data_IF_380174980968
#
_entry.id   IF_380174980968
#
_cell.length_a   1.000
_cell.length_b   1.000
_cell.length_c   1.000
_cell.angle_alpha   90.00
_cell.angle_beta   90.00
_cell.angle_gamma   90.00
#
_symmetry.space_group_name_H-M   'P 1'
#
loop_
_entity.id
_entity.type
_entity.pdbx_description
1 polymer ?
#
# COMPACT_ATOMS: atom_id res chain seq x y z
N UNK A 1 65.25 6.76 27.25
CA UNK A 1 64.34 6.00 27.38
C UNK A 1 63.01 6.07 27.33
N UNK A 2 61.91 6.78 26.03
CA UNK A 2 60.99 7.07 25.85
C UNK A 2 60.02 6.23 25.58
N UNK A 3 59.06 5.64 26.18
CA UNK A 3 58.08 4.57 26.05
C UNK A 3 56.69 5.11 25.51
N UNK A 4 56.79 5.03 24.08
CA UNK A 4 55.90 5.39 23.45
C UNK A 4 54.40 4.25 23.62
N UNK A 5 53.24 4.78 24.15
CA UNK A 5 52.12 3.94 24.50
C UNK A 5 51.36 4.29 23.38
N UNK A 6 50.96 3.15 22.70
CA UNK A 6 49.93 2.99 21.32
C UNK A 6 48.46 2.55 22.03
N UNK A 7 47.93 3.66 21.78
CA UNK A 7 46.55 3.73 22.08
C UNK A 7 45.86 3.28 21.41
N UNK A 8 45.22 1.77 21.31
CA UNK A 8 44.42 1.20 20.27
C UNK A 8 42.81 1.83 20.42
N UNK A 9 42.28 2.32 19.57
CA UNK A 9 40.72 2.98 19.73
C UNK A 9 40.50 2.05 18.86
N UNK A 10 39.11 1.20 19.21
CA UNK A 10 38.70 0.35 19.04
C UNK A 10 36.88 1.03 18.59
N UNK A 11 37.34 1.18 17.21
CA UNK A 11 35.37 1.68 16.81
C UNK A 11 34.53 0.74 16.49
N UNK A 12 33.80 1.09 17.74
CA UNK A 12 32.34 0.12 18.04
C UNK A 12 31.64 0.39 17.01
N UNK A 13 31.86 -0.17 15.55
CA UNK A 13 30.74 0.09 14.66
C UNK A 13 29.60 -0.30 15.23
N UNK A 14 28.42 0.95 14.98
CA UNK A 14 26.78 0.30 15.62
C UNK A 14 26.45 0.17 14.44
N UNK A 15 26.18 -0.63 14.27
CA UNK A 15 25.53 -1.51 12.88
C UNK A 15 24.16 -0.94 13.59
N UNK A 16 23.61 -0.09 12.81
CA UNK A 16 21.99 1.13 12.79
C UNK A 16 21.28 -0.55 11.89
N UNK A 17 20.22 -1.08 12.40
CA UNK A 17 19.35 -2.34 11.85
C UNK A 17 19.12 -1.23 11.49
N UNK A 18 18.52 -0.89 10.29
CA UNK A 18 17.06 -0.55 9.09
C UNK A 18 16.05 -1.27 9.75
N UNK A 19 15.19 -0.28 10.57
CA UNK A 19 13.92 -0.95 11.22
C UNK A 19 13.11 -0.99 9.51
N UNK A 20 13.07 -2.10 8.52
CA UNK A 20 11.96 -2.15 7.82
C UNK A 20 10.75 -1.63 8.19
N UNK A 21 10.12 -1.18 7.53
CA UNK A 21 8.78 -0.95 7.55
C UNK A 21 7.81 -2.32 6.81
N UNK A 22 6.19 -2.12 7.44
CA UNK A 22 5.49 -3.31 7.23
C UNK A 22 5.37 -3.18 5.99
N UNK A 23 5.88 -2.47 5.12
CA UNK A 23 5.94 -2.19 3.55
C UNK A 23 7.10 -2.34 2.74
N UNK A 24 7.79 -2.26 3.47
CA UNK A 24 9.16 -2.82 2.23
C UNK A 24 9.41 -3.50 1.79
N UNK A 25 9.09 -4.65 1.92
CA UNK A 25 8.59 -5.70 0.52
C UNK A 25 8.14 -5.21 -0.89
N UNK A 26 7.56 -3.91 -0.83
CA UNK A 26 6.76 -3.70 -2.07
C UNK A 26 8.08 -3.19 -2.60
N UNK A 27 8.90 -2.21 -2.26
CA UNK A 27 10.15 -1.44 -2.88
C UNK A 27 10.88 -2.30 -3.80
N UNK A 28 11.26 -3.75 -3.36
CA UNK A 28 11.94 -4.70 -4.50
C UNK A 28 10.69 -5.08 -5.53
N UNK A 29 9.73 -4.62 -5.26
CA UNK A 29 8.94 -5.21 -6.44
C UNK A 29 8.24 -4.64 -7.20
N UNK A 30 7.70 -3.43 -6.96
CA UNK A 30 7.24 -1.81 -7.50
C UNK A 30 8.38 -0.66 -7.42
N UNK A 31 8.29 -0.62 -9.24
CA UNK A 31 9.25 1.28 -9.59
C UNK A 31 8.35 1.75 -9.52
N UNK A 32 9.00 3.42 -9.24
CA UNK A 32 8.34 4.38 -9.16
C UNK A 32 8.23 4.72 -11.11
N UNK A 33 7.42 5.38 -11.31
CA UNK A 33 6.85 5.55 -13.08
C UNK A 33 5.61 6.19 -12.78
N UNK A 34 4.98 5.96 -14.31
CA UNK A 34 3.47 6.34 -14.96
C UNK A 34 2.99 5.11 -14.61
N UNK A 35 1.94 5.23 -14.10
CA UNK A 35 0.82 3.48 -14.01
C UNK A 35 -0.35 4.05 -14.11
N UNK A 36 -1.45 3.38 -15.31
CA UNK A 36 -1.93 3.44 -15.56
C UNK A 36 -3.35 2.15 -14.72
N UNK A 37 -4.42 2.52 -14.14
CA UNK A 37 -5.02 2.05 -12.78
C UNK A 37 -5.88 1.96 -13.44
N UNK A 38 -6.48 -0.29 -13.82
CA UNK A 38 -8.25 0.17 -14.15
C UNK A 38 -8.40 -0.41 -12.37
N UNK A 39 -9.81 0.08 -12.05
CA UNK A 39 -10.01 -0.13 -10.61
C UNK A 39 -11.33 -0.80 -10.58
N UNK A 40 -12.01 -1.67 -10.14
CA UNK A 40 -13.44 -2.37 -10.17
C UNK A 40 -13.92 -2.31 -8.57
N UNK A 41 -14.90 -1.80 -8.19
CA UNK A 41 -15.48 -1.33 -7.06
C UNK A 41 -16.70 -2.74 -6.62
N UNK A 42 -17.17 -3.64 -5.83
CA UNK A 42 -18.23 -3.84 -5.30
C UNK A 42 -18.47 -3.50 -3.81
N UNK A 43 -19.54 -2.42 -4.05
CA UNK A 43 -20.19 -1.88 -2.28
C UNK A 43 -21.17 -2.57 -2.49
N UNK A 44 -21.60 -4.25 -2.43
CA UNK A 44 -22.71 -5.05 -2.14
C UNK A 44 -23.64 -4.50 -1.96
N UNK A 45 -25.02 -5.15 -1.37
CA UNK A 45 -26.05 -5.15 -1.30
C UNK A 45 -26.03 -3.71 -0.16
N UNK A 46 -26.39 -2.52 -0.62
CA UNK A 46 -26.67 -1.70 0.21
C UNK A 46 -28.19 -1.32 0.12
N UNK A 47 -29.14 -1.15 1.38
CA UNK A 47 -30.38 -0.87 1.22
C UNK A 47 -30.40 0.68 0.49
N UNK A 48 -31.53 0.67 -0.28
CA UNK A 48 -31.62 1.67 -1.20
C UNK A 48 -30.55 2.65 -2.52
N UNK A 49 -30.35 1.66 -2.52
CA UNK A 49 -28.79 2.21 -3.77
C UNK A 49 -29.64 1.48 -4.80
N UNK A 50 -29.51 2.52 -6.08
CA UNK A 50 -30.04 2.34 -7.28
C UNK A 50 -29.81 1.21 -7.91
N UNK A 51 -30.65 0.24 -8.95
CA UNK A 51 -29.65 -0.23 -9.61
C UNK A 51 -28.13 -0.60 -10.42
N UNK A 52 -27.32 -1.38 -10.58
CA UNK A 52 -26.28 -0.53 -11.55
C UNK A 52 -25.32 0.08 -10.75
N UNK A 53 -25.94 1.02 -9.20
CA UNK A 53 -24.55 1.44 -8.52
C UNK A 53 -23.88 0.73 -7.47
N UNK A 54 -24.04 -0.19 -7.35
CA UNK A 54 -23.26 -1.13 -6.62
C UNK A 54 -21.91 -1.55 -6.71
N UNK A 55 -21.78 -1.66 -8.63
CA UNK A 55 -20.41 -1.88 -8.97
C UNK A 55 -19.87 -0.87 -10.10
N UNK A 56 -18.76 -0.41 -9.65
CA UNK A 56 -18.29 0.83 -10.53
C UNK A 56 -17.22 0.24 -10.93
N UNK A 57 -16.64 0.58 -12.12
CA UNK A 57 -15.38 0.83 -13.00
C UNK A 57 -14.66 1.95 -12.61
N UNK A 58 -13.41 2.58 -12.81
CA UNK A 58 -12.72 3.30 -13.26
C UNK A 58 -11.30 3.64 -13.58
N UNK A 59 -10.86 4.27 -14.80
CA UNK A 59 -9.37 3.90 -15.39
C UNK A 59 -8.52 5.42 -14.88
N UNK A 60 -7.86 5.45 -14.46
CA UNK A 60 -6.89 6.79 -14.58
C UNK A 60 -5.20 6.19 -14.78
N UNK A 61 -5.06 7.40 -14.81
CA UNK A 61 -3.30 7.20 -14.67
C UNK A 61 -2.77 8.64 -13.57
N UNK A 62 -1.61 7.66 -13.06
CA UNK A 62 -1.10 8.17 -11.44
C UNK A 62 0.53 8.15 -12.10
N UNK A 63 1.43 9.20 -11.08
CA UNK A 63 2.91 8.92 -11.47
C UNK A 63 3.18 8.60 -10.22
N UNK A 64 3.59 7.41 -9.78
CA UNK A 64 3.83 6.97 -8.30
C UNK A 64 5.18 7.30 -8.11
N UNK A 65 5.50 8.01 -7.05
CA UNK A 65 6.97 7.84 -5.83
C UNK A 65 7.31 7.22 -5.63
N UNK A 66 9.04 6.97 -4.72
CA UNK A 66 8.87 6.48 -3.66
C UNK A 66 8.14 6.22 -2.44
N UNK A 67 7.93 7.67 -2.68
CA UNK A 67 7.24 8.08 -0.95
C UNK A 67 5.70 7.30 -1.43
N UNK A 68 5.12 7.40 -2.31
CA UNK A 68 3.77 7.14 -2.76
C UNK A 68 3.78 4.93 -2.19
N UNK A 69 5.07 4.51 -2.90
CA UNK A 69 4.92 2.87 -2.41
C UNK A 69 4.93 2.85 -0.96
N UNK A 70 6.42 3.51 -0.18
CA UNK A 70 6.29 3.52 1.12
C UNK A 70 5.22 3.76 2.39
N UNK A 71 4.38 4.68 1.51
CA UNK A 71 2.88 4.60 2.28
C UNK A 71 1.95 4.02 2.12
N UNK A 72 2.03 3.33 1.01
CA UNK A 72 1.01 1.86 0.64
C UNK A 72 -0.39 2.98 -0.21
N UNK A 73 0.67 4.25 -0.56
CA UNK A 73 -0.83 5.21 -1.30
C UNK A 73 -0.81 4.72 -2.78
N UNK A 74 -0.29 3.87 -3.51
CA UNK A 74 -0.48 3.56 -4.78
C UNK A 74 -1.35 3.65 -5.60
N UNK A 75 -2.59 3.00 -4.88
CA UNK A 75 -4.01 3.00 -5.63
C UNK A 75 -5.09 4.47 -5.28
N UNK A 76 -4.29 5.22 -4.72
CA UNK A 76 -4.86 6.43 -4.19
C UNK A 76 -5.20 7.48 -5.61
N UNK A 77 -6.56 7.74 -5.95
CA UNK A 77 -6.90 8.85 -7.32
C UNK A 77 -6.60 10.04 -7.26
N UNK A 78 -6.09 10.68 -8.01
CA UNK A 78 -5.59 12.33 -8.00
C UNK A 78 -6.82 12.97 -7.19
N UNK A 79 -8.31 12.79 -7.39
CA UNK A 79 -9.57 13.46 -7.05
C UNK A 79 -9.13 13.34 -5.24
N UNK A 80 -8.23 12.46 -4.83
CA UNK A 80 -8.94 12.40 -2.92
C UNK A 80 -7.58 13.51 -2.47
N UNK A 81 -7.85 14.79 -2.90
CA UNK A 81 -6.98 16.00 -2.12
C UNK A 81 -7.29 15.72 0.19
N UNK A 82 -6.45 16.01 0.27
CA UNK A 82 -6.89 15.17 1.90
C UNK A 82 -5.44 14.60 2.80
N UNK A 83 -5.61 14.88 3.93
CA UNK A 83 -5.03 14.02 4.78
C UNK A 83 -5.28 12.59 4.84
N UNK A 84 -4.21 11.31 4.21
CA UNK A 84 -4.60 9.85 4.49
C UNK A 84 -4.96 9.72 5.72
N UNK A 85 -6.08 8.04 5.48
CA UNK A 85 -6.43 8.07 7.14
C UNK A 85 -4.63 7.33 7.63
N UNK A 86 -5.22 7.73 9.09
CA UNK A 86 -3.81 7.00 9.81
C UNK A 86 -4.49 5.76 9.58
N UNK A 87 -3.84 4.47 9.25
CA UNK A 87 -4.10 2.81 9.12
C UNK A 87 -2.78 2.35 10.22
N UNK A 88 -2.84 1.23 10.52
CA UNK A 88 -1.41 0.26 11.34
C UNK A 88 -2.21 -0.85 10.14
N UNK A 89 -0.75 -0.76 10.09
CA UNK A 89 -0.56 -2.54 9.03
C UNK A 89 -0.61 -3.71 9.62
N UNK A 90 -0.51 -5.02 9.43
CA UNK A 90 -0.82 -5.79 10.02
C UNK A 90 -1.11 -7.06 9.24
N UNK A 91 -0.35 -8.36 9.96
CA UNK A 91 -0.75 -9.71 9.32
C UNK A 91 0.30 -9.70 7.82
N UNK A 92 1.29 -9.28 7.48
CA UNK A 92 2.41 -8.93 6.35
C UNK A 92 2.83 -10.49 5.94
N UNK A 93 2.26 -10.71 5.49
CA UNK A 93 2.37 -11.94 4.54
C UNK A 93 3.43 -11.77 3.17
N UNK A 94 4.25 -12.27 3.07
CA UNK A 94 4.98 -12.18 1.23
C UNK A 94 5.42 -14.15 1.45
N UNK A 95 4.42 -14.39 0.00
CA UNK A 95 4.75 -15.64 -0.55
C UNK A 95 5.10 -15.15 -2.26
N UNK A 96 6.43 -15.90 -2.88
CA UNK A 96 6.98 -15.37 -4.23
C UNK A 96 6.23 -13.99 -4.91
N UNK A 97 5.56 -13.79 -5.83
CA UNK A 97 5.21 -12.36 -5.85
C UNK A 97 4.01 -12.01 -5.62
N UNK A 98 3.26 -12.71 -4.74
CA UNK A 98 2.21 -11.77 -3.91
C UNK A 98 2.38 -11.82 -2.32
N UNK A 99 1.74 -10.44 -2.00
CA UNK A 99 2.11 -10.20 -0.95
C UNK A 99 0.27 -10.11 0.10
N UNK A 100 0.22 -10.08 1.29
CA UNK A 100 -1.30 -10.31 2.07
C UNK A 100 -0.49 -8.92 2.87
N UNK A 101 -1.45 -8.28 3.56
CA UNK A 101 -1.38 -7.62 4.90
C UNK A 101 -2.69 -6.98 4.90
N UNK A 102 -3.11 -6.60 6.28
CA UNK A 102 -4.49 -6.26 6.91
C UNK A 102 -4.07 -4.60 7.14
N UNK A 103 -5.00 -4.10 6.69
CA UNK A 103 -5.20 -2.65 7.67
C UNK A 103 -6.14 -2.43 8.02
N UNK A 104 -5.53 -1.24 9.54
CA UNK A 104 -6.80 -1.43 10.52
C UNK A 104 -6.82 0.37 10.29
N UNK A 105 -7.48 1.04 10.44
CA UNK A 105 -7.40 2.57 10.36
C UNK A 105 -8.93 3.05 11.28
N UNK A 106 -8.52 3.87 12.14
CA UNK A 106 -8.90 4.97 13.27
C UNK A 106 -10.46 5.52 12.71
N UNK A 107 -10.13 6.56 11.96
CA UNK A 107 -11.14 7.50 11.29
C UNK A 107 -10.78 7.32 9.88
N UNK A 108 -11.32 6.95 9.20
CA UNK A 108 -12.77 6.18 9.37
C UNK A 108 -12.49 4.85 9.95
N UNK A 109 -13.61 4.28 10.87
CA UNK A 109 -13.48 3.19 11.42
C UNK A 109 -13.72 1.96 10.40
N UNK A 110 -12.21 1.12 9.61
CA UNK A 110 -12.06 0.08 8.78
C UNK A 110 -10.94 -0.48 9.09
N UNK A 111 -11.66 -1.69 8.24
CA UNK A 111 -10.34 -3.09 8.01
C UNK A 111 -10.78 -3.24 6.97
N UNK A 112 -9.14 -3.43 6.44
CA UNK A 112 -8.89 -4.01 4.84
C UNK A 112 -8.47 -4.92 4.79
N UNK A 113 -8.33 -5.91 4.14
CA UNK A 113 -7.41 -6.86 3.86
C UNK A 113 -7.15 -6.39 2.29
N UNK A 114 -6.18 -6.93 2.19
CA UNK A 114 -5.11 -6.71 0.87
C UNK A 114 -4.42 -8.09 0.22
N UNK A 115 -4.29 -8.21 -1.05
CA UNK A 115 -3.96 -9.41 -1.50
C UNK A 115 -3.21 -8.80 -2.84
N UNK A 116 -2.10 -8.49 -2.75
CA UNK A 116 -1.44 -7.93 -4.21
C UNK A 116 -0.19 -8.80 -4.74
N UNK A 117 -0.35 -9.30 -6.01
CA UNK A 117 0.23 -10.24 -6.88
C UNK A 117 0.99 -9.34 -8.02
N UNK A 118 2.69 -9.65 -7.89
CA UNK A 118 3.27 -8.91 -8.70
C UNK A 118 3.67 -9.63 -10.36
N UNK A 119 3.43 -8.97 -11.28
CA UNK A 119 3.90 -9.60 -12.78
C UNK A 119 5.24 -8.78 -13.19
N UNK A 120 6.47 -8.64 -13.05
CA UNK A 120 7.24 -7.67 -13.28
C UNK A 120 6.95 -6.54 -13.08
N UNK A 121 6.53 -5.54 -13.89
CA UNK A 121 6.54 -3.69 -12.96
C UNK A 121 5.09 -3.96 -12.66
N UNK A 122 4.09 -4.72 -13.10
CA UNK A 122 2.74 -4.81 -13.25
C UNK A 122 2.04 -5.41 -12.02
N UNK A 123 0.79 -4.93 -11.52
CA UNK A 123 0.20 -5.46 -10.50
C UNK A 123 -0.84 -6.13 -10.60
N UNK A 124 -1.69 -7.17 -9.65
CA UNK A 124 -3.50 -6.72 -9.40
C UNK A 124 -3.12 -6.82 -7.84
N UNK A 125 -4.46 -5.95 -7.31
CA UNK A 125 -4.32 -6.15 -6.18
C UNK A 125 -6.11 -6.36 -5.96
N UNK A 126 -6.60 -7.32 -4.90
CA UNK A 126 -7.66 -7.46 -4.41
C UNK A 126 -7.62 -7.05 -2.72
N UNK A 127 -8.96 -6.34 -2.77
CA UNK A 127 -8.92 -5.53 -0.93
C UNK A 127 -10.47 -5.97 -0.91
N UNK A 128 -10.47 -6.53 0.49
CA UNK A 128 -12.13 -6.75 0.87
C UNK A 128 -12.24 -5.85 2.08
N UNK A 129 -12.68 -4.72 2.18
CA UNK A 129 -13.20 -3.88 2.82
C UNK A 129 -14.15 -3.93 4.17
N UNK A 130 -14.56 -3.60 5.36
CA UNK A 130 -15.40 -3.59 6.24
C UNK A 130 -15.28 -1.93 6.68
N UNK A 131 -16.92 -1.35 6.61
CA UNK A 131 -16.24 -0.38 7.22
C UNK A 131 -17.84 0.05 8.02
N UNK A 132 -17.44 0.56 9.29
CA UNK A 132 -18.59 0.84 10.34
C UNK A 132 -19.30 2.54 9.92
N UNK A 133 -19.97 2.14 9.31
CA UNK A 133 -21.03 3.90 8.91
C UNK A 133 -21.98 3.95 10.14
N UNK A 134 -21.90 4.63 11.32
CA UNK A 134 -22.73 4.98 12.48
C UNK A 134 -23.22 3.91 13.08
N UNK A 135 -22.93 2.88 13.00
CA UNK A 135 -23.11 1.59 13.77
C UNK A 135 -23.31 -0.10 12.49
N UNK A 136 -23.68 0.75 11.93
CA UNK A 136 -24.19 -0.76 10.59
C UNK A 136 -22.71 -0.63 9.91
N UNK A 137 -22.13 -2.24 9.38
CA UNK A 137 -21.11 -2.58 8.81
C UNK A 137 -21.13 -2.54 7.55
N UNK A 138 -20.55 -1.82 6.32
CA UNK A 138 -19.97 -1.86 5.19
C UNK A 138 -19.15 -2.93 4.55
N UNK A 139 -19.42 -3.62 3.65
CA UNK A 139 -19.12 -4.79 3.14
C UNK A 139 -18.25 -4.35 1.49
N UNK A 140 -17.17 -3.88 1.20
CA UNK A 140 -17.04 -3.33 -0.39
C UNK A 140 -16.01 -4.78 -0.54
N UNK A 141 -15.60 -4.90 -1.97
CA UNK A 141 -14.48 -5.52 -2.61
C UNK A 141 -13.94 -4.36 -3.35
N UNK A 142 -12.77 -4.31 -4.27
CA UNK A 142 -12.52 -3.98 -4.89
C UNK A 142 -11.23 -4.73 -5.51
N UNK A 143 -11.21 -4.44 -6.65
CA UNK A 143 -10.14 -5.10 -7.91
C UNK A 143 -9.31 -4.05 -8.59
N UNK A 144 -8.43 -3.90 -8.73
CA UNK A 144 -7.12 -2.61 -8.86
C UNK A 144 -6.33 -4.09 -9.77
N UNK A 145 -6.14 -3.35 -11.38
CA UNK A 145 -4.88 -3.80 -11.94
C UNK A 145 -3.87 -2.33 -11.95
N UNK A 146 -2.87 -2.21 -11.89
CA UNK A 146 -2.24 -1.71 -12.28
C UNK A 146 -0.71 -1.46 -13.01
N UNK A 147 -1.04 -1.12 -14.42
CA UNK A 147 0.10 -1.71 -15.49
C UNK A 147 1.40 -0.12 -15.76
N UNK A 148 2.59 -0.17 -15.53
CA UNK A 148 3.51 0.39 -15.69
C UNK A 148 3.85 1.01 -16.75
N UNK A 149 3.62 2.76 -17.31
CA UNK A 149 4.08 3.05 -18.83
C UNK A 149 5.26 3.55 -19.14
N UNK A 150 6.61 3.13 -18.05
CA UNK A 150 7.31 3.63 -17.90
C UNK A 150 7.72 5.12 -17.10
N UNK A 151 8.83 6.13 -17.50
CA UNK A 151 8.99 7.30 -16.42
C UNK A 151 8.12 8.20 -16.48
N UNK A 152 7.51 8.66 -15.43
CA UNK A 152 6.80 9.90 -15.08
C UNK A 152 7.60 10.91 -16.20
N UNK A 153 6.07 11.38 -16.76
CA UNK A 153 6.55 12.74 -17.77
C UNK A 153 6.11 14.07 -16.61
#
# INVERSE_FOLDING_TARGET
MSKARILAIACAGVCAAAIAGPLDALRGKMKEGMYEYKMEMDMGAMPNMPPGMAKQSRTFQKCVTAQDIERGQMGRGPEREGKAPECDIKNVNQSGNTMSYTMECKQPKMTADNKITFSGQDFTMDMKMAMDQGGRMMNMTQHMEGRNLGPCK
#
